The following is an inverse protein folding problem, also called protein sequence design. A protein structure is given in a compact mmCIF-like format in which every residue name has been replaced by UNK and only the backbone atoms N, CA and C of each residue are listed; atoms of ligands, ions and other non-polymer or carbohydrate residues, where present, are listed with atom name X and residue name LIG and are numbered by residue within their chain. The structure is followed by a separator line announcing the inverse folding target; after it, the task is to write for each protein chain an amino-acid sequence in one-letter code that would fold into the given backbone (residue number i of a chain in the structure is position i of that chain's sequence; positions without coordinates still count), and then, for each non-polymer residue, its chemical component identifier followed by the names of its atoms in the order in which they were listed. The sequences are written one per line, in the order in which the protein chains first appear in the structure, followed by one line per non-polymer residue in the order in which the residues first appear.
data_IF_528151709468
#
_entry.id   IF_528151709468
#
_cell.length_a   1.000
_cell.length_b   1.000
_cell.length_c   1.000
_cell.angle_alpha   90.00
_cell.angle_beta   90.00
_cell.angle_gamma   90.00
#
_symmetry.space_group_name_H-M   'P 1'
#
loop_
_entity.id
_entity.type
_entity.pdbx_description
1 polymer ?
#
# COMPACT_ATOMS: atom_id res chain seq x y z
N UNK A 1 -4.46 9.80 -11.07
CA UNK A 1 -4.07 8.56 -10.89
C UNK A 1 -5.29 7.36 -10.35
N UNK A 2 -4.49 6.04 -10.94
CA UNK A 2 -5.35 5.16 -10.61
C UNK A 2 -4.66 4.41 -9.71
N UNK A 3 -4.91 3.06 -9.02
CA UNK A 3 -4.27 1.98 -8.78
C UNK A 3 -3.13 1.51 -8.89
N UNK A 4 -3.62 1.42 -10.57
CA UNK A 4 -2.18 0.18 -11.26
C UNK A 4 -1.37 1.56 -11.34
N UNK A 5 -1.50 2.72 -11.78
CA UNK A 5 -0.54 3.68 -12.20
C UNK A 5 0.36 3.94 -10.48
N UNK A 6 -0.09 3.82 -9.44
CA UNK A 6 0.32 4.15 -7.88
C UNK A 6 1.21 2.88 -8.05
N UNK A 7 0.66 1.39 -8.21
CA UNK A 7 1.82 0.30 -8.16
C UNK A 7 2.88 0.50 -9.57
N UNK A 8 2.26 0.89 -10.77
CA UNK A 8 3.69 1.46 -11.64
C UNK A 8 4.98 2.48 -10.74
N UNK A 9 4.45 3.17 -10.44
CA UNK A 9 5.37 4.06 -9.16
C UNK A 9 6.04 3.45 -8.31
N UNK A 10 5.35 2.41 -7.48
CA UNK A 10 5.82 2.17 -6.80
C UNK A 10 6.96 0.86 -7.60
N UNK A 11 6.62 0.07 -8.42
CA UNK A 11 7.96 -0.66 -9.02
C UNK A 11 9.08 0.46 -9.48
N UNK A 12 8.65 1.05 -10.03
CA UNK A 12 9.86 2.17 -10.38
C UNK A 12 10.70 2.50 -9.57
N UNK A 13 10.04 3.01 -7.95
CA UNK A 13 10.88 3.34 -7.16
C UNK A 13 11.37 1.59 -6.23
N UNK A 14 11.15 0.94 -6.71
CA UNK A 14 11.50 -0.52 -6.57
C UNK A 14 11.38 -0.89 -4.96
N UNK A 15 9.75 -0.42 -4.78
CA UNK A 15 9.17 -1.07 -3.77
C UNK A 15 8.43 -1.70 -3.97
N UNK A 16 8.51 -2.35 -5.14
CA UNK A 16 7.37 -3.63 -5.25
C UNK A 16 8.72 -4.89 -5.56
N UNK A 17 8.26 -6.18 -4.84
CA UNK A 17 9.00 -7.44 -5.41
C UNK A 17 8.05 -8.69 -5.47
N UNK A 18 8.25 -9.86 -5.76
CA UNK A 18 7.63 -11.00 -5.34
C UNK A 18 7.91 -11.64 -4.67
N UNK A 19 7.19 -12.58 -3.85
CA UNK A 19 7.02 -13.47 -2.73
C UNK A 19 6.12 -14.25 -1.95
N UNK A 20 7.04 -15.34 -1.65
CA UNK A 20 5.90 -16.54 -1.29
C UNK A 20 5.24 -16.45 0.17
N UNK A 21 3.92 -16.24 0.45
CA UNK A 21 3.45 -16.21 1.77
C UNK A 21 3.80 -17.59 2.20
N UNK A 22 3.73 -17.56 3.65
CA UNK A 22 3.87 -18.81 4.52
C UNK A 22 2.69 -20.25 4.07
N UNK A 23 1.69 -19.93 3.39
CA UNK A 23 0.78 -20.43 3.21
C UNK A 23 0.23 -20.92 1.92
N UNK A 24 0.66 -19.55 1.06
CA UNK A 24 0.56 -19.88 -0.73
C UNK A 24 1.55 -20.78 -1.46
N UNK A 25 0.58 -21.40 -1.84
CA UNK A 25 2.08 -21.82 -2.79
C UNK A 25 1.98 -20.70 -4.32
N UNK A 26 1.68 -19.73 -4.44
CA UNK A 26 1.65 -19.06 -5.87
C UNK A 26 2.48 -17.64 -5.04
N UNK A 27 3.17 -17.25 -5.67
CA UNK A 27 3.84 -15.47 -5.95
C UNK A 27 2.97 -14.95 -5.55
N UNK A 28 3.22 -13.93 -4.89
CA UNK A 28 2.26 -12.63 -4.64
C UNK A 28 3.12 -11.64 -4.66
N UNK A 29 2.80 -10.58 -5.15
CA UNK A 29 3.57 -8.75 -5.14
C UNK A 29 2.71 -8.53 -3.92
N UNK A 30 4.11 -8.08 -3.64
CA UNK A 30 4.41 -7.44 -2.09
C UNK A 30 4.72 -5.51 -2.01
N UNK A 31 4.29 -4.38 -1.35
CA UNK A 31 4.83 -3.32 -1.80
C UNK A 31 5.89 -3.44 -0.30
N UNK A 32 7.16 -3.26 -0.58
CA UNK A 32 7.88 -2.47 0.52
C UNK A 32 7.59 -1.56 1.62
N UNK A 33 7.10 -1.55 2.82
CA UNK A 33 7.36 -0.48 3.30
C UNK A 33 8.29 0.04 3.94
N UNK A 34 9.28 -0.51 4.54
CA UNK A 34 10.49 0.07 5.38
C UNK A 34 11.63 -0.90 5.43
N UNK A 35 12.62 -0.71 5.40
CA UNK A 35 13.92 -1.89 5.89
C UNK A 35 14.54 -0.93 6.86
N UNK A 36 14.62 -1.89 7.82
CA UNK A 36 15.28 -1.75 9.01
C UNK A 36 16.69 -1.62 9.16
N UNK A 37 17.69 -1.16 10.07
CA UNK A 37 18.96 -1.28 9.82
C UNK A 37 19.72 -2.97 10.01
N UNK A 38 19.03 -3.77 10.73
CA UNK A 38 19.54 -5.23 10.19
C UNK A 38 18.99 -5.90 9.29
N UNK A 39 18.47 -4.97 8.17
CA UNK A 39 18.12 -5.60 6.51
C UNK A 39 16.90 -6.62 6.96
N UNK A 40 16.15 -6.49 8.23
CA UNK A 40 14.91 -7.50 7.96
C UNK A 40 13.80 -5.89 7.42
N UNK A 41 12.91 -6.69 6.14
CA UNK A 41 11.94 -5.92 5.63
C UNK A 41 10.74 -5.79 6.48
N UNK A 42 9.53 -4.89 6.61
CA UNK A 42 8.38 -4.77 6.58
C UNK A 42 7.74 -4.55 5.35
N UNK A 43 6.71 -5.21 4.83
CA UNK A 43 5.92 -5.37 3.30
C UNK A 43 4.49 -6.08 3.82
N UNK A 44 3.64 -5.74 2.91
CA UNK A 44 2.75 -5.46 2.96
C UNK A 44 2.38 -6.07 1.58
N UNK A 45 1.56 -7.04 1.43
CA UNK A 45 0.90 -8.14 0.07
C UNK A 45 -0.32 -7.35 -0.22
N UNK A 46 -0.21 -6.76 -2.00
CA UNK A 46 -1.19 -6.44 -2.99
C UNK A 46 -2.79 -6.54 -2.41
N UNK A 47 -2.91 -7.64 -1.88
CA UNK A 47 -4.05 -8.28 -1.58
C UNK A 47 -4.34 -7.68 -0.32
N UNK A 48 -3.93 -7.63 0.76
CA UNK A 48 -4.02 -6.74 2.10
C UNK A 48 -3.71 -5.53 1.67
N UNK A 49 -3.54 -4.91 1.24
CA UNK A 49 -3.19 -3.48 0.80
C UNK A 49 -4.52 -3.16 0.08
N UNK A 50 -5.05 -3.63 -0.96
CA UNK A 50 -6.39 -3.63 -2.04
C UNK A 50 -7.69 -4.18 -0.76
N UNK A 51 -7.35 -4.53 0.13
CA UNK A 51 -8.78 -4.91 0.89
C UNK A 51 -8.89 -2.99 1.72
N UNK A 52 -7.85 -2.72 2.25
CA UNK A 52 -7.79 -2.22 3.24
C UNK A 52 -7.70 -0.42 2.98
N UNK A 53 -7.37 -0.48 1.71
CA UNK A 53 -7.12 0.63 0.80
C UNK A 53 -8.12 0.75 -0.77
N UNK A 54 -9.18 -0.53 -0.86
CA UNK A 54 -9.95 -0.57 -2.04
C UNK A 54 -10.76 0.71 -2.67
N UNK A 55 -11.30 0.85 -1.67
CA UNK A 55 -12.11 2.31 -1.19
C UNK A 55 -11.89 3.59 -2.41
N UNK A 56 -10.39 3.83 -2.89
CA UNK A 56 -9.85 4.68 -3.18
C UNK A 56 -9.20 3.91 -4.13
N UNK A 57 -9.09 2.95 -5.07
CA UNK A 57 -8.67 2.65 -5.88
C UNK A 57 -8.91 2.85 -7.18
N UNK A 58 -10.13 4.52 -7.52
CA UNK A 58 -10.01 4.92 -8.44
C UNK A 58 -9.40 6.54 -8.74
N UNK A 59 -9.08 6.78 -7.10
CA UNK A 59 -8.27 7.57 -7.04
C UNK A 59 -7.04 7.94 -5.77
N UNK A 60 -6.01 6.94 -5.81
CA UNK A 60 -5.64 6.75 -4.31
C UNK A 60 -4.59 7.88 -4.51
N UNK A 61 -4.86 9.47 -4.09
CA UNK A 61 -3.59 10.18 -3.91
C UNK A 61 -3.24 10.10 -2.96
N UNK A 62 -2.42 10.93 -2.35
CA UNK A 62 -2.23 11.00 -1.27
C UNK A 62 -2.93 11.24 0.13
N UNK A 63 -4.04 12.52 -0.23
CA UNK A 63 -4.58 13.00 0.05
C UNK A 63 -6.14 11.82 0.71
N UNK A 64 -6.22 11.24 -0.50
CA UNK A 64 -6.88 10.16 -0.36
C UNK A 64 -6.66 8.56 0.41
N UNK A 65 -5.37 8.24 0.46
CA UNK A 65 -5.15 7.42 0.85
C UNK A 65 -4.80 7.79 2.33
N UNK A 66 -4.72 8.67 2.55
CA UNK A 66 -4.46 9.24 4.35
C UNK A 66 -5.47 9.37 4.67
N UNK A 67 -7.00 9.66 4.44
CA UNK A 67 -8.05 9.46 4.65
C UNK A 67 -8.62 8.35 5.69
N UNK A 68 -10.01 8.54 5.69
CA UNK A 68 -10.45 7.45 6.50
C UNK A 68 -10.81 5.93 5.67
N UNK A 69 -10.58 5.07 5.88
CA UNK A 69 -11.39 4.07 5.04
C UNK A 69 -12.18 3.30 5.66
N UNK A 70 -12.79 2.35 4.64
CA UNK A 70 -13.77 1.43 5.15
C UNK A 70 -14.18 0.11 4.59
N UNK A 71 -13.19 -1.01 5.60
CA UNK A 71 -13.10 -2.12 4.96
C UNK A 71 -13.74 -3.44 5.68
N UNK A 72 -13.62 -4.47 5.26
CA UNK A 72 -14.04 -5.67 5.92
C UNK A 72 -13.01 -6.72 6.00
N UNK A 73 -13.19 -7.05 7.34
CA UNK A 73 -12.56 -8.48 7.97
C UNK A 73 -12.87 -9.25 8.44
N UNK A 74 -13.38 -10.62 7.58
CA UNK A 74 -14.36 -11.81 8.01
C UNK A 74 -15.82 -10.56 7.85
N UNK A 75 -16.31 -10.88 8.83
CA UNK A 75 -18.37 -10.28 9.04
C UNK A 75 -18.28 -9.18 9.44
N UNK A 76 -16.92 -8.50 9.81
CA UNK A 76 -16.88 -7.17 10.30
C UNK A 76 -16.28 -5.79 9.39
N UNK A 77 -17.28 -4.92 9.91
CA UNK A 77 -16.87 -3.41 9.07
C UNK A 77 -15.96 -2.71 9.84
N UNK A 78 -15.08 -2.15 9.45
CA UNK A 78 -14.18 -1.15 10.30
C UNK A 78 -13.84 0.13 9.37
N UNK A 79 -13.64 1.23 10.11
CA UNK A 79 -13.35 2.26 9.71
C UNK A 79 -12.85 2.91 10.47
N UNK A 80 -11.45 3.22 9.83
CA UNK A 80 -9.87 3.39 10.70
C UNK A 80 -8.86 4.22 9.33
N UNK A 81 -8.16 5.41 9.93
CA UNK A 81 -7.75 6.00 9.32
C UNK A 81 -6.52 5.84 8.76
N UNK A 82 -5.64 5.69 8.36
CA UNK A 82 -4.49 5.84 7.67
C UNK A 82 -3.48 5.63 9.16
N UNK A 83 -3.26 6.41 9.42
CA UNK A 83 -2.68 6.75 10.97
C UNK A 83 -3.19 5.73 12.02
N UNK A 84 -4.10 5.12 12.38
CA UNK A 84 -4.91 4.28 13.06
C UNK A 84 -4.35 3.09 12.74
N UNK A 85 -4.36 3.10 11.25
CA UNK A 85 -3.60 1.56 11.00
C UNK A 85 -1.88 1.29 10.82
N UNK A 86 -1.49 2.41 10.99
CA UNK A 86 -0.23 2.97 11.11
C UNK A 86 0.49 2.77 9.20
N UNK A 87 -0.25 3.29 8.97
CA UNK A 87 0.10 3.62 7.24
C UNK A 87 0.65 4.99 6.80
N UNK A 88 0.08 6.09 7.71
CA UNK A 88 0.14 7.43 7.46
C UNK A 88 1.75 7.54 6.98
N UNK A 89 2.65 7.18 7.74
CA UNK A 89 4.30 7.43 7.66
C UNK A 89 4.76 6.94 6.30
N UNK A 90 4.16 5.84 5.54
CA UNK A 90 4.61 5.16 4.32
C UNK A 90 4.16 6.00 3.44
N UNK A 91 2.88 6.30 3.62
CA UNK A 91 2.11 7.14 2.93
C UNK A 91 3.14 9.03 2.39
N UNK A 92 3.34 9.60 3.60
CA UNK A 92 4.37 10.37 3.65
C UNK A 92 5.58 10.42 3.16
N UNK A 93 6.49 9.13 3.69
CA UNK A 93 7.31 8.75 2.47
C UNK A 93 7.29 8.59 1.04
N UNK A 94 6.53 7.99 0.70
CA UNK A 94 5.94 7.97 -0.84
C UNK A 94 5.55 9.28 -1.34
N UNK A 95 5.22 10.48 -0.68
CA UNK A 95 4.94 12.02 -1.33
C UNK A 95 6.00 12.48 -1.14
N UNK A 96 7.10 12.14 -0.21
CA UNK A 96 8.53 12.58 -0.46
C UNK A 96 9.59 12.42 -1.40
N UNK A 97 9.30 11.24 -1.74
CA UNK A 97 9.90 10.83 -3.28
C UNK A 97 9.11 10.83 -4.08
N UNK A 98 7.88 11.49 -4.62
CA UNK A 98 6.99 11.94 -5.43
C UNK A 98 6.55 10.91 -5.95
N UNK A 99 6.49 9.86 -5.68
CA UNK A 99 5.51 8.51 -6.10
C UNK A 99 4.13 9.25 -6.41
N UNK A 100 3.12 10.12 -6.20
CA UNK A 100 1.62 10.62 -6.39
C UNK A 100 1.58 11.59 -7.62
N UNK A 101 2.54 11.07 -8.34
CA UNK A 101 2.74 12.45 -9.37
C UNK A 101 1.31 11.79 -10.47
N UNK A 102 0.82 12.84 -10.98
CA UNK A 102 0.11 12.76 -12.27
C UNK A 102 0.89 12.70 -13.40
N UNK A 103 0.40 11.48 -14.03
CA UNK A 103 0.70 11.31 -15.35
C UNK A 103 0.21 12.53 -16.36
N UNK A 104 0.70 13.89 -16.06
CA UNK A 104 0.16 15.06 -17.47
C UNK A 104 0.07 14.44 -18.75
#
# INVERSE_FOLDING_TARGET
MNIIQLYLSLNEAGLMFKGHTALAQEEVDYILLETYENGTTHSVDVNTFKTLFGDVAGNPTYEELSGSHTFKLGDKQYTMTAEEMGYQKYFDQWKEQGLFKLNT
#
